data_IF_288562770934
#
_entry.id   IF_288562770934
#
_cell.length_a   1.000
_cell.length_b   1.000
_cell.length_c   1.000
_cell.angle_alpha   90.00
_cell.angle_beta   90.00
_cell.angle_gamma   90.00
#
_symmetry.space_group_name_H-M   'P 1'
#
loop_
_entity.id
_entity.type
_entity.pdbx_description
1 polymer ?
#
# COMPACT_ATOMS: atom_id res chain seq x y z
N UNK A 1 -1.49 -19.01 -22.24
CA UNK A 1 -2.22 -18.06 -22.22
C UNK A 1 -1.10 -17.24 -22.01
N UNK A 2 -1.71 -16.25 -22.95
CA UNK A 2 -0.92 -14.60 -22.81
C UNK A 2 -1.21 -13.87 -21.58
N UNK A 3 -0.01 -13.78 -20.48
CA UNK A 3 0.03 -12.86 -19.80
C UNK A 3 0.66 -11.80 -19.60
N UNK A 4 0.05 -10.61 -19.02
CA UNK A 4 0.61 -9.26 -18.87
C UNK A 4 1.96 -9.09 -18.88
N UNK A 5 3.13 -8.56 -18.94
CA UNK A 5 4.28 -7.97 -17.59
C UNK A 5 3.65 -7.26 -17.05
N UNK A 6 4.80 -7.41 -16.09
CA UNK A 6 4.51 -6.57 -14.78
C UNK A 6 5.24 -5.00 -14.51
N UNK A 7 4.13 -3.94 -14.84
CA UNK A 7 5.63 -2.67 -14.50
C UNK A 7 6.23 -2.39 -13.44
N UNK A 8 7.74 -2.46 -13.42
CA UNK A 8 8.41 -2.28 -12.39
C UNK A 8 8.93 -1.21 -12.05
N UNK A 9 8.57 -0.69 -11.18
CA UNK A 9 9.15 0.83 -10.41
C UNK A 9 10.61 1.28 -10.48
N UNK A 10 11.05 2.27 -10.76
CA UNK A 10 10.08 3.57 -10.59
C UNK A 10 9.92 3.38 -12.55
N UNK A 11 8.25 3.16 -12.48
CA UNK A 11 7.29 4.34 -13.91
C UNK A 11 6.12 5.03 -13.37
N UNK A 12 6.12 5.80 -14.18
CA UNK A 12 5.10 6.70 -13.74
C UNK A 12 3.64 6.15 -13.62
N UNK A 13 3.26 5.49 -14.04
CA UNK A 13 2.34 4.77 -14.41
C UNK A 13 1.86 4.33 -12.86
N UNK A 14 2.93 3.76 -11.96
CA UNK A 14 2.44 3.21 -10.35
C UNK A 14 2.45 4.34 -9.61
N UNK A 15 2.77 5.50 -10.17
CA UNK A 15 2.86 7.03 -9.44
C UNK A 15 1.43 7.94 -9.74
N UNK A 16 0.96 7.47 -11.04
CA UNK A 16 -0.34 8.17 -11.39
C UNK A 16 -2.00 7.61 -10.77
N UNK A 17 -2.61 8.29 -10.36
CA UNK A 17 -3.82 7.90 -10.29
C UNK A 17 -4.51 6.97 -11.36
N UNK A 18 -5.17 6.06 -11.15
CA UNK A 18 -5.90 5.67 -12.24
C UNK A 18 -6.86 5.93 -12.53
N UNK A 19 -7.96 5.84 -13.44
CA UNK A 19 -8.94 6.55 -13.92
C UNK A 19 -9.93 5.57 -13.59
N UNK A 20 -11.57 5.85 -13.35
CA UNK A 20 -12.84 5.18 -13.35
C UNK A 20 -12.81 5.10 -14.68
N UNK A 21 -13.59 3.68 -14.89
CA UNK A 21 -13.91 2.41 -15.78
C UNK A 21 -15.07 1.90 -15.92
N UNK A 22 -15.79 1.17 -16.93
CA UNK A 22 -17.21 0.57 -16.87
C UNK A 22 -16.90 -0.78 -15.81
N UNK A 23 -17.64 -1.21 -16.44
CA UNK A 23 -18.16 -2.83 -15.27
C UNK A 23 -17.60 -3.86 -17.02
N UNK A 24 -17.46 -3.28 -18.01
CA UNK A 24 -17.36 -4.14 -19.37
C UNK A 24 -16.07 -4.58 -19.67
N UNK A 25 -15.52 -2.83 -19.46
CA UNK A 25 -13.84 -3.21 -19.26
C UNK A 25 -12.90 -3.91 -18.38
N UNK A 26 -13.68 -3.74 -16.91
CA UNK A 26 -13.25 -4.13 -15.71
C UNK A 26 -13.21 -5.29 -16.04
N UNK A 27 -14.05 -6.16 -16.37
CA UNK A 27 -14.27 -7.63 -16.38
C UNK A 27 -12.88 -8.76 -16.85
N UNK A 28 -12.85 -7.44 -18.71
CA UNK A 28 -11.51 -7.88 -19.58
C UNK A 28 -10.23 -7.56 -18.39
N UNK A 29 -10.16 -6.74 -17.83
CA UNK A 29 -8.71 -6.10 -17.08
C UNK A 29 -8.84 -7.18 -16.08
N UNK A 30 -9.81 -7.55 -15.09
CA UNK A 30 -9.27 -8.35 -14.43
C UNK A 30 -9.08 -9.96 -14.98
N UNK A 31 -9.94 -10.33 -16.00
CA UNK A 31 -9.35 -11.90 -16.21
C UNK A 31 -7.92 -11.80 -16.56
N UNK A 32 -7.21 -10.86 -17.34
CA UNK A 32 -5.51 -10.42 -17.13
C UNK A 32 -5.05 -10.10 -15.89
N UNK A 33 -5.73 -9.24 -14.98
CA UNK A 33 -4.69 -9.66 -13.61
C UNK A 33 -4.91 -10.84 -13.33
N UNK A 34 -6.08 -11.66 -13.18
CA UNK A 34 -5.70 -12.89 -12.70
C UNK A 34 -4.62 -13.99 -13.76
N UNK A 35 -5.11 -14.51 -14.67
CA UNK A 35 -3.95 -15.27 -15.05
C UNK A 35 -2.62 -14.60 -15.09
N UNK A 36 -1.94 -13.22 -15.47
CA UNK A 36 -1.12 -12.73 -14.22
C UNK A 36 -0.33 -13.13 -13.06
N UNK A 37 -1.63 -12.70 -11.98
CA UNK A 37 -1.38 -13.09 -10.92
C UNK A 37 -1.04 -14.39 -10.32
N UNK A 38 -1.93 -15.56 -10.67
CA UNK A 38 -1.53 -17.04 -11.08
C UNK A 38 -0.13 -17.33 -11.51
N UNK A 39 0.39 -16.80 -12.77
CA UNK A 39 1.41 -17.11 -13.07
C UNK A 39 2.77 -16.44 -12.17
N UNK A 40 2.49 -15.21 -11.44
CA UNK A 40 3.76 -13.64 -10.77
C UNK A 40 3.93 -14.72 -9.05
N UNK A 41 2.43 -15.54 -9.13
CA UNK A 41 2.51 -15.79 -7.45
C UNK A 41 2.71 -15.06 -6.32
N UNK A 42 1.41 -13.89 -6.39
CA UNK A 42 1.12 -12.29 -5.21
C UNK A 42 -0.26 -13.60 -4.64
N UNK A 43 -0.51 -12.23 -4.47
CA UNK A 43 -1.93 -12.05 -3.54
C UNK A 43 -2.89 -11.36 -4.16
N UNK A 44 -2.59 -10.51 -4.81
CA UNK A 44 -3.00 -8.73 -5.55
C UNK A 44 -2.53 -8.64 -6.41
N UNK A 45 -3.05 -8.06 -7.58
CA UNK A 45 -2.33 -6.99 -8.57
C UNK A 45 -3.52 -6.43 -8.83
N UNK A 46 -2.92 -4.85 -9.17
CA UNK A 46 -3.88 -3.72 -9.97
C UNK A 46 -3.49 -3.63 -10.85
N UNK A 47 -4.18 -3.36 -11.86
CA UNK A 47 -4.47 -2.64 -13.22
C UNK A 47 -3.22 -1.96 -14.10
N UNK A 48 -2.90 -1.10 -12.86
CA UNK A 48 -1.31 -0.29 -13.88
C UNK A 48 -0.29 -1.00 -13.10
N UNK A 49 -0.42 -2.09 -12.55
CA UNK A 49 0.90 -2.86 -12.63
C UNK A 49 1.22 -3.50 -13.75
N UNK A 50 -0.16 -3.62 -14.07
CA UNK A 50 -0.18 -4.63 -15.70
C UNK A 50 -0.22 -3.55 -17.29
N UNK A 51 0.31 -2.31 -16.79
CA UNK A 51 0.25 -1.11 -17.87
C UNK A 51 -1.07 -0.44 -18.26
N UNK A 52 -2.62 -0.66 -17.54
CA UNK A 52 -3.72 -0.32 -17.89
C UNK A 52 -4.05 0.77 -16.59
N UNK A 53 -4.36 1.99 -17.19
CA UNK A 53 -4.68 3.35 -16.43
C UNK A 53 -6.31 2.93 -15.94
N UNK A 54 -6.80 2.42 -15.29
CA UNK A 54 -7.81 1.80 -15.39
C UNK A 54 -8.45 1.55 -13.94
N UNK A 55 -9.24 1.98 -13.00
CA UNK A 55 -9.54 2.06 -11.41
C UNK A 55 -9.74 -0.02 -11.10
N UNK A 56 -9.51 -0.79 -11.45
CA UNK A 56 -9.49 -2.28 -11.61
C UNK A 56 -8.29 -2.71 -10.80
N UNK A 57 -8.81 -3.88 -9.55
CA UNK A 57 -7.84 -5.11 -8.75
C UNK A 57 -8.27 -6.03 -8.63
N UNK A 58 -7.62 -7.25 -8.18
CA UNK A 58 -7.84 -8.31 -8.14
C UNK A 58 -7.48 -8.93 -6.45
N UNK A 59 -7.75 -9.38 -6.03
CA UNK A 59 -7.18 -10.40 -4.51
C UNK A 59 -7.71 -11.60 -4.88
N UNK A 60 -6.86 -12.13 -4.14
CA UNK A 60 -6.74 -13.85 -3.66
C UNK A 60 -6.39 -14.21 -2.80
N UNK A 61 -6.90 -13.97 -1.26
CA UNK A 61 -6.17 -14.44 -0.07
C UNK A 61 -7.16 -15.80 0.11
N UNK A 62 -8.27 -15.25 0.65
CA UNK A 62 -9.86 -16.06 0.98
C UNK A 62 -10.34 -16.32 -0.09
N UNK A 63 -11.10 -16.12 -0.73
CA UNK A 63 -11.68 -16.07 -2.32
C UNK A 63 -11.21 -15.39 -3.51
N UNK A 64 -11.21 -15.55 -4.43
CA UNK A 64 -10.56 -14.64 -5.50
C UNK A 64 -11.73 -13.72 -5.97
N UNK A 65 -11.76 -12.55 -6.00
CA UNK A 65 -12.48 -11.32 -6.94
C UNK A 65 -11.75 -10.27 -6.95
N UNK A 66 -12.81 -9.37 -7.46
CA UNK A 66 -12.11 -7.91 -8.14
C UNK A 66 -13.14 -7.29 -7.42
N UNK A 67 -12.01 -5.76 -7.67
CA UNK A 67 -13.64 -4.51 -7.22
C UNK A 67 -12.97 -3.19 -8.84
N UNK A 68 -13.99 -2.84 -8.87
CA UNK A 68 -14.03 -1.72 -9.61
C UNK A 68 -14.48 -0.69 -9.11
N UNK A 69 -13.50 0.22 -9.89
CA UNK A 69 -13.52 1.82 -8.62
C UNK A 69 -13.35 1.77 -7.32
N UNK A 70 -12.95 0.80 -6.89
CA UNK A 70 -12.99 0.77 -5.20
C UNK A 70 -12.50 2.17 -4.21
N UNK A 71 -12.83 2.33 -3.28
CA UNK A 71 -12.71 3.76 -2.36
C UNK A 71 -12.95 2.97 -0.79
N UNK A 72 -12.17 3.32 0.34
CA UNK A 72 -12.13 2.43 1.53
C UNK A 72 -12.91 3.48 1.79
N UNK A 73 -13.88 3.62 2.51
CA UNK A 73 -14.93 4.75 3.12
C UNK A 73 -14.57 4.62 4.99
N UNK A 74 -14.25 3.53 5.52
CA UNK A 74 -13.87 3.31 6.76
C UNK A 74 -12.29 2.76 7.35
N UNK A 75 -12.04 3.12 8.07
CA UNK A 75 -10.69 2.12 8.45
C UNK A 75 -10.79 2.41 10.01
N UNK A 76 -10.05 1.09 10.81
CA UNK A 76 -10.31 0.48 12.35
C UNK A 76 -9.10 -0.10 12.47
N UNK A 77 -8.51 0.05 13.66
CA UNK A 77 -7.06 -0.20 14.51
C UNK A 77 -5.85 0.06 13.11
N UNK A 78 -5.08 0.88 13.83
CA UNK A 78 -3.66 1.13 13.13
C UNK A 78 -3.11 0.02 13.24
N UNK A 79 -2.17 -0.67 12.23
CA UNK A 79 -1.52 -1.78 12.18
C UNK A 79 0.06 -1.09 11.41
N UNK A 80 0.80 -2.08 12.03
CA UNK A 80 2.13 -2.13 10.73
C UNK A 80 2.25 -3.36 10.35
N UNK A 81 2.70 -3.71 9.07
CA UNK A 81 2.37 -4.58 8.90
C UNK A 81 3.89 -4.94 7.68
N UNK A 82 4.33 -5.86 7.32
CA UNK A 82 5.22 -6.20 6.41
C UNK A 82 5.03 -7.02 5.14
N UNK A 83 5.00 -5.74 3.70
CA UNK A 83 4.56 -5.84 2.31
C UNK A 83 6.40 -6.14 1.53
N UNK A 84 5.84 -6.82 0.56
CA UNK A 84 6.36 -6.90 -0.55
C UNK A 84 5.00 -6.87 -1.82
N UNK A 85 5.89 -5.81 -3.09
CA UNK A 85 5.29 -5.82 -4.16
C UNK A 85 5.41 -6.41 -5.31
N UNK A 86 4.91 -6.61 -6.15
CA UNK A 86 5.74 -7.50 -7.69
C UNK A 86 6.40 -6.48 -8.33
N UNK A 87 5.71 -5.01 -8.16
CA UNK A 87 6.29 -3.88 -8.87
C UNK A 87 7.68 -3.80 -8.56
N UNK A 88 7.99 -4.02 -7.43
CA UNK A 88 9.02 -3.78 -6.28
C UNK A 88 9.94 -4.71 -5.75
N UNK A 89 10.29 -5.67 -6.75
CA UNK A 89 11.23 -7.02 -6.48
C UNK A 89 12.21 -6.36 -5.39
N UNK A 90 12.46 -7.75 -4.67
CA UNK A 90 13.30 -7.84 -3.68
C UNK A 90 13.09 -6.71 -2.56
N UNK A 91 12.63 -5.86 -2.67
CA UNK A 91 12.29 -5.33 -1.05
C UNK A 91 10.62 -5.44 -0.62
N UNK A 92 11.42 -5.48 1.16
CA UNK A 92 10.02 -5.76 2.31
C UNK A 92 10.05 -4.62 2.76
N UNK A 93 8.84 -4.06 3.03
CA UNK A 93 8.68 -2.57 3.80
C UNK A 93 7.70 -2.96 4.59
N UNK A 94 8.06 -2.30 6.06
CA UNK A 94 7.05 -2.07 6.92
C UNK A 94 6.14 -0.96 6.69
N UNK A 95 4.90 -1.43 6.47
CA UNK A 95 3.88 -0.50 6.39
C UNK A 95 2.46 -0.07 7.01
N UNK A 96 2.30 1.28 7.42
CA UNK A 96 0.72 1.69 8.47
C UNK A 96 -0.25 1.32 7.22
N UNK A 97 -1.07 0.14 8.37
CA UNK A 97 -2.47 -0.37 7.88
C UNK A 97 -3.26 -0.51 8.79
N UNK A 98 -4.40 -0.83 8.41
CA UNK A 98 -5.65 -1.15 8.86
C UNK A 98 -5.49 -2.49 9.29
N UNK A 99 -6.07 -3.08 10.40
CA UNK A 99 -6.55 -4.25 10.78
C UNK A 99 -7.86 -4.19 9.41
N UNK A 100 -9.18 -3.57 9.71
CA UNK A 100 -10.41 -3.56 9.24
C UNK A 100 -10.59 -2.42 8.53
N UNK A 101 -11.00 -2.70 7.37
CA UNK A 101 -11.53 -1.34 6.55
C UNK A 101 -13.05 -1.95 6.02
N UNK A 102 -13.34 -0.76 5.38
CA UNK A 102 -14.80 -1.06 4.25
C UNK A 102 -14.76 -0.38 3.30
N UNK A 103 -15.03 -0.94 2.65
CA UNK A 103 -14.61 -0.77 1.21
C UNK A 103 -15.70 -0.49 0.27
N UNK A 104 -16.17 0.46 -0.48
CA UNK A 104 -17.49 0.71 -1.50
C UNK A 104 -16.80 0.11 -3.26
N UNK A 105 -17.12 -0.29 -3.83
CA UNK A 105 -16.76 -0.71 -5.07
C UNK A 105 -18.13 -0.41 -6.47
N UNK A 106 -18.24 -0.14 -7.64
CA UNK A 106 -19.05 0.03 -8.50
C UNK A 106 -19.81 -1.49 -8.93
N UNK A 107 -18.65 -2.54 -8.78
CA UNK A 107 -19.22 -3.72 -8.94
C UNK A 107 -20.05 -4.93 -8.08
N UNK A 108 -20.31 -4.13 -6.54
CA UNK A 108 -20.97 -4.87 -5.85
C UNK A 108 -21.64 -3.52 -5.11
N UNK A 109 -23.29 -4.07 -4.94
CA UNK A 109 -24.28 -3.23 -4.24
C UNK A 109 -24.18 -2.93 -2.84
N UNK A 110 -23.49 -3.61 -1.91
CA UNK A 110 -23.25 -3.31 -0.86
C UNK A 110 -22.03 -2.97 -0.24
N UNK A 111 -21.47 -2.52 1.16
CA UNK A 111 -20.18 -2.35 1.54
C UNK A 111 -19.61 -3.75 2.02
N UNK A 112 -18.58 -3.66 1.17
CA UNK A 112 -17.62 -4.66 1.71
C UNK A 112 -16.94 -4.49 2.64
N UNK A 113 -16.55 -5.43 3.98
CA UNK A 113 -15.89 -5.16 4.97
C UNK A 113 -14.79 -6.63 4.89
N UNK A 114 -13.60 -5.52 5.13
CA UNK A 114 -12.26 -6.54 4.65
C UNK A 114 -11.61 -6.83 6.29
N UNK A 115 -10.78 -7.21 7.03
CA UNK A 115 -10.40 -7.69 8.28
C UNK A 115 -11.26 -8.62 9.52
N UNK A 116 -10.72 -9.19 10.50
CA UNK A 116 -11.73 -9.74 11.60
C UNK A 116 -12.99 -9.35 12.26
N UNK A 117 -13.43 -10.52 12.13
CA UNK A 117 -15.19 -9.98 12.95
C UNK A 117 -15.41 -11.18 13.46
N UNK A 118 -16.35 -10.79 14.60
CA UNK A 118 -17.05 -11.32 15.68
C UNK A 118 -17.83 -13.13 14.93
N UNK A 119 -16.88 -14.07 15.58
CA UNK A 119 -17.93 -15.48 14.95
C UNK A 119 -17.51 -15.81 13.50
N UNK A 120 -16.47 -15.43 12.98
CA UNK A 120 -16.01 -15.96 11.60
C UNK A 120 -15.14 -17.12 12.29
N UNK A 121 -15.32 -18.29 10.87
CA UNK A 121 -14.43 -19.49 11.03
C UNK A 121 -13.00 -19.36 10.61
N UNK A 122 -12.92 -17.96 9.42
CA UNK A 122 -11.59 -17.89 9.02
C UNK A 122 -10.69 -17.56 10.20
N UNK A 123 -9.37 -17.56 9.84
CA UNK A 123 -8.13 -17.19 10.78
C UNK A 123 -8.03 -15.74 11.15
N UNK A 124 -8.04 -14.92 11.71
CA UNK A 124 -7.53 -13.90 11.93
C UNK A 124 -6.82 -13.01 11.27
N UNK A 125 -5.30 -13.85 11.28
CA UNK A 125 -4.53 -13.51 10.33
C UNK A 125 -4.79 -13.89 9.00
N UNK A 126 -5.47 -14.51 8.46
CA UNK A 126 -5.69 -14.12 6.83
C UNK A 126 -6.59 -13.36 6.69
N UNK A 127 -7.30 -13.06 7.58
CA UNK A 127 -8.11 -12.01 7.30
C UNK A 127 -7.65 -10.33 7.57
N UNK A 128 -6.61 -10.73 8.34
CA UNK A 128 -5.80 -9.27 8.71
C UNK A 128 -4.99 -9.07 6.76
N UNK A 129 -4.68 -9.87 6.76
CA UNK A 129 -3.91 -10.63 5.43
C UNK A 129 -4.66 -9.50 4.22
N UNK A 130 -5.71 -10.35 4.32
CA UNK A 130 -7.05 -9.91 2.80
C UNK A 130 -6.90 -8.56 3.22
N UNK A 131 -7.21 -7.83 4.38
CA UNK A 131 -7.71 -6.20 4.34
C UNK A 131 -6.33 -5.62 3.74
N UNK A 132 -4.99 -6.16 4.60
CA UNK A 132 -3.69 -5.19 4.38
C UNK A 132 -4.00 -5.51 2.20
N UNK A 133 -3.94 -7.13 1.89
CA UNK A 133 -3.65 -6.61 0.53
C UNK A 133 -5.15 -5.84 -0.77
N UNK A 134 -5.82 -5.76 0.08
CA UNK A 134 -7.15 -4.66 -0.08
C UNK A 134 -6.67 -3.15 -0.21
N UNK A 135 -5.94 -2.83 0.76
CA UNK A 135 -5.22 -1.75 1.07
C UNK A 135 -4.18 -1.58 -0.04
N UNK A 136 -3.39 -2.40 -0.14
CA UNK A 136 -1.98 -2.49 -1.03
C UNK A 136 -2.72 -2.31 -2.07
N UNK A 137 -3.49 -2.99 -3.00
CA UNK A 137 -4.25 -3.03 -4.31
C UNK A 137 -4.73 -1.30 -4.75
N UNK A 138 -5.61 -0.91 -3.49
CA UNK A 138 -6.23 0.02 -4.15
C UNK A 138 -5.33 1.75 -3.90
N UNK A 139 -3.93 1.26 -2.85
CA UNK A 139 -3.61 1.88 -3.12
C UNK A 139 -2.24 2.63 -4.42
N UNK A 140 -2.15 1.31 -5.05
CA UNK A 140 -1.40 1.43 -6.48
C UNK A 140 -2.88 2.09 -7.21
N UNK A 141 -4.13 1.54 -7.13
CA UNK A 141 -5.13 2.81 -8.29
C UNK A 141 -4.92 4.09 -7.53
N UNK A 142 -4.63 4.72 -6.67
CA UNK A 142 -4.45 6.15 -6.32
C UNK A 142 -3.03 6.31 -6.74
N UNK A 143 -2.08 5.58 -7.30
CA UNK A 143 -0.93 6.06 -7.42
C UNK A 143 0.18 6.25 -6.34
N UNK A 144 0.29 5.24 -4.86
CA UNK A 144 0.65 4.85 -3.90
C UNK A 144 1.44 3.57 -4.14
N UNK A 145 2.72 3.77 -3.79
CA UNK A 145 3.69 1.98 -3.21
C UNK A 145 4.04 2.30 -2.13
N UNK A 146 4.35 1.05 -1.37
CA UNK A 146 4.61 0.42 -0.50
C UNK A 146 5.70 1.16 0.17
N UNK A 147 6.20 2.56 -0.73
CA UNK A 147 7.21 3.46 0.09
C UNK A 147 6.15 4.23 0.52
N UNK A 148 5.15 4.85 -0.19
CA UNK A 148 4.11 6.43 0.65
C UNK A 148 3.49 5.43 1.85
N UNK A 149 3.45 4.22 2.00
CA UNK A 149 3.47 4.16 3.27
C UNK A 149 4.16 3.26 4.74
N UNK A 150 5.32 3.75 4.34
CA UNK A 150 6.19 3.00 5.00
C UNK A 150 5.94 3.72 6.66
N UNK A 151 6.11 2.57 7.23
CA UNK A 151 6.05 2.88 8.71
C UNK A 151 7.09 3.97 9.21
N UNK A 152 6.78 4.82 9.81
CA UNK A 152 7.74 5.57 10.68
C UNK A 152 7.59 5.67 12.00
N UNK A 153 8.23 5.21 13.28
CA UNK A 153 8.00 5.37 14.41
C UNK A 153 7.32 6.51 15.23
N UNK A 154 6.88 6.60 16.03
CA UNK A 154 6.00 8.29 16.19
C UNK A 154 7.13 9.02 16.37
N UNK A 155 8.30 8.80 17.26
CA UNK A 155 9.46 10.21 17.05
C UNK A 155 9.73 10.77 15.86
N UNK A 156 9.34 10.39 14.89
CA UNK A 156 9.37 10.50 13.13
C UNK A 156 8.43 11.38 12.92
N UNK A 157 7.05 10.62 12.80
CA UNK A 157 6.03 11.50 12.78
C UNK A 157 5.64 12.48 13.11
N UNK A 158 6.23 13.00 14.68
CA UNK A 158 6.27 14.26 15.47
C UNK A 158 7.00 14.88 14.69
N UNK A 159 7.80 14.45 13.92
CA UNK A 159 9.58 15.37 13.74
C UNK A 159 8.85 16.15 12.36
N UNK A 160 8.41 15.27 11.95
CA UNK A 160 7.77 15.64 10.48
C UNK A 160 6.70 16.41 10.14
N UNK A 161 6.21 16.60 11.44
CA UNK A 161 5.07 17.82 11.38
C UNK A 161 6.02 19.34 11.93
N UNK A 162 7.33 19.00 13.05
CA UNK A 162 7.81 20.22 13.17
C UNK A 162 8.74 20.75 12.22
N UNK A 163 9.22 20.04 11.50
CA UNK A 163 9.87 20.51 10.10
C UNK A 163 10.27 20.09 9.04
N UNK A 164 10.30 21.11 8.59
CA UNK A 164 10.31 21.13 6.56
C UNK A 164 11.72 19.97 5.97
N UNK A 165 11.00 18.84 5.07
CA UNK A 165 11.75 18.48 4.70
C UNK A 165 13.10 19.01 4.37
N UNK A 166 13.78 20.51 3.74
CA UNK A 166 14.76 20.40 3.84
C UNK A 166 15.35 21.61 4.96
N UNK A 167 14.41 21.79 6.06
CA UNK A 167 14.71 22.27 6.81
C UNK A 167 15.95 22.42 7.50
N UNK A 168 17.25 23.31 8.06
CA UNK A 168 17.81 22.65 9.03
C UNK A 168 17.83 22.26 10.09
N UNK A 169 18.14 20.83 10.42
CA UNK A 169 18.24 20.80 11.89
C UNK A 169 19.47 20.01 12.66
N UNK A 170 19.53 20.39 14.20
CA UNK A 170 20.73 19.95 14.64
C UNK A 170 20.50 19.06 15.42
N UNK A 171 21.28 17.67 15.14
CA UNK A 171 20.85 16.51 15.92
C UNK A 171 22.58 16.31 16.84
N UNK A 172 22.35 15.55 17.91
CA UNK A 172 23.19 15.14 18.65
C UNK A 172 23.20 13.42 19.01
N UNK A 173 24.06 13.38 19.74
CA UNK A 173 24.16 11.51 20.00
C UNK A 173 25.89 11.50 21.26
N UNK A 174 25.44 11.84 22.60
CA UNK A 174 26.55 11.85 23.22
C UNK A 174 27.34 13.44 23.13
N UNK A 175 28.69 13.22 23.09
CA UNK A 175 29.03 14.84 22.11
C UNK A 175 29.40 14.88 21.32
N UNK A 176 29.31 14.43 20.52
CA UNK A 176 28.82 14.26 18.56
C UNK A 176 27.28 15.40 18.16
N UNK A 177 27.50 16.31 17.68
CA UNK A 177 26.34 17.03 17.34
C UNK A 177 26.54 17.50 16.16
N UNK A 178 25.71 17.18 14.96
CA UNK A 178 25.82 17.47 13.18
C UNK A 178 24.36 18.29 12.91
N UNK A 179 24.87 19.03 12.19
CA UNK A 179 23.81 19.87 11.68
C UNK A 179 23.29 19.88 10.04
N UNK A 180 22.57 19.36 9.38
CA UNK A 180 22.13 18.80 8.13
C UNK A 180 20.66 18.96 8.04
N UNK A 181 20.09 19.05 6.68
CA UNK A 181 18.66 18.84 6.13
C UNK A 181 18.10 17.89 6.83
N UNK A 182 16.69 18.10 7.09
CA UNK A 182 15.87 17.24 8.12
C UNK A 182 15.65 15.59 7.25
N UNK A 183 15.48 15.93 5.82
CA UNK A 183 15.15 15.18 5.28
C UNK A 183 16.51 13.97 5.41
N UNK A 184 18.17 14.24 5.63
CA UNK A 184 19.21 13.65 5.69
C UNK A 184 19.60 13.13 7.40
N UNK A 185 19.02 13.84 8.00
CA UNK A 185 18.58 13.48 9.55
C UNK A 185 17.97 12.34 9.92
N UNK A 186 16.99 11.98 9.06
CA UNK A 186 16.29 11.06 9.31
C UNK A 186 16.70 9.48 9.53
N UNK A 187 17.86 9.46 8.84
CA UNK A 187 19.00 7.81 9.15
C UNK A 187 19.93 8.12 10.22
N UNK A 188 19.99 9.24 10.70
CA UNK A 188 20.85 9.42 11.77
C UNK A 188 19.76 9.36 13.10
N UNK A 189 18.18 9.90 12.90
CA UNK A 189 17.55 9.53 14.46
C UNK A 189 17.32 8.15 14.25
N UNK A 190 17.03 7.16 13.27
CA UNK A 190 16.98 5.91 13.64
C UNK A 190 18.28 5.09 13.87
N UNK A 191 19.26 5.53 13.84
CA UNK A 191 20.64 5.26 14.80
C UNK A 191 20.31 6.21 16.57
N UNK A 192 19.61 6.51 16.76
CA UNK A 192 19.54 6.65 17.78
C UNK A 192 19.95 8.49 18.06
N UNK A 193 20.35 8.94 17.07
CA UNK A 193 20.93 10.33 17.36
C UNK A 193 18.84 11.28 17.84
N UNK A 194 19.20 12.24 18.34
CA UNK A 194 18.53 13.21 18.76
C UNK A 194 18.35 14.70 18.06
N UNK A 195 17.37 15.51 18.38
CA UNK A 195 17.08 16.27 17.65
C UNK A 195 17.33 17.56 18.77
N UNK A 196 18.30 18.51 18.64
CA UNK A 196 18.57 19.16 19.31
C UNK A 196 16.96 20.70 19.31
N UNK A 197 16.73 20.96 20.41
CA UNK A 197 15.76 21.98 20.93
C UNK A 197 16.49 23.45 20.68
#
# INVERSE_FOLDING_TARGET
MDTKQIVIYPNDILTTPTKKTDLETAQKIAVDLFKTLAKEGGLGLSANQIGEDKSVCVVNVTEPFFLLNPKIIKKEKEIVYREGCLSIPDKMVRTDRYEKIWVEADNVDDTMVFGPEKDNQVDNDVLVLEAVCVQHEIDHLNGLTIFDREYKPEQYRRTEKKYGRNEMITISKGKKTLTLKYKKGISYLEKGWKINE
#
